data_IF_145362051928
#
_entry.id   IF_145362051928
#
_cell.length_a   1.000
_cell.length_b   1.000
_cell.length_c   1.000
_cell.angle_alpha   90.00
_cell.angle_beta   90.00
_cell.angle_gamma   90.00
#
_symmetry.space_group_name_H-M   'P 1'
#
loop_
_entity.id
_entity.type
_entity.pdbx_description
1 polymer ?
#
# COMPACT_ATOMS: atom_id res chain seq x y z
N UNK A 1 -6.18 -7.80 11.11
CA UNK A 1 -7.72 -7.63 10.13
C UNK A 1 -8.16 -9.09 9.73
N UNK A 2 -9.42 -8.98 9.58
CA UNK A 2 -10.27 -10.20 8.92
C UNK A 2 -8.97 -11.10 8.43
N UNK A 3 -8.51 -10.50 7.25
CA UNK A 3 -7.74 -11.12 6.46
C UNK A 3 -6.10 -11.75 7.17
N UNK A 4 -5.42 -10.77 7.66
CA UNK A 4 -4.06 -11.65 8.50
C UNK A 4 -4.51 -12.60 9.63
N UNK A 5 -5.83 -13.10 10.27
CA UNK A 5 -6.74 -14.29 10.79
C UNK A 5 -6.57 -14.95 10.09
N UNK A 6 -7.21 -14.82 8.88
CA UNK A 6 -7.15 -15.63 8.05
C UNK A 6 -6.21 -16.51 7.33
N UNK A 7 -5.15 -15.58 6.91
CA UNK A 7 -4.11 -16.32 6.45
C UNK A 7 -2.86 -17.48 7.63
N UNK A 8 -3.40 -16.94 8.87
CA UNK A 8 -2.82 -18.45 9.78
C UNK A 8 -4.01 -19.22 9.99
N UNK A 9 -5.13 -19.27 9.96
CA UNK A 9 -5.96 -20.43 9.95
C UNK A 9 -6.61 -21.05 8.53
N UNK A 10 -6.58 -20.96 7.80
CA UNK A 10 -6.60 -21.24 6.03
C UNK A 10 -5.96 -20.69 4.86
N UNK A 11 -4.75 -20.98 4.30
CA UNK A 11 -4.23 -20.59 2.98
C UNK A 11 -4.87 -20.09 1.83
N UNK A 12 -6.21 -21.27 1.56
CA UNK A 12 -6.60 -21.32 0.56
C UNK A 12 -7.79 -20.34 0.56
N UNK A 13 -8.72 -20.10 1.50
CA UNK A 13 -9.68 -19.24 2.11
C UNK A 13 -8.88 -17.79 1.92
N UNK A 14 -8.09 -17.88 2.40
CA UNK A 14 -7.21 -16.32 2.45
C UNK A 14 -6.98 -15.85 0.97
N UNK A 15 -6.21 -16.89 0.22
CA UNK A 15 -5.88 -16.02 -1.66
C UNK A 15 -7.35 -16.42 -1.95
N UNK A 16 -8.52 -16.91 -1.72
CA UNK A 16 -9.86 -16.82 -2.15
C UNK A 16 -10.48 -15.18 -2.14
N UNK A 17 -10.32 -15.05 -0.68
CA UNK A 17 -10.60 -13.55 -0.20
C UNK A 17 -9.86 -12.21 -0.99
N UNK A 18 -8.70 -12.77 -1.47
CA UNK A 18 -7.43 -11.50 -1.66
C UNK A 18 -8.00 -11.76 -3.08
N UNK A 19 -8.57 -12.39 -3.95
CA UNK A 19 -9.11 -12.40 -4.84
C UNK A 19 -9.98 -11.49 -5.08
N UNK A 20 -11.23 -11.88 -4.34
CA UNK A 20 -12.31 -11.76 -4.53
C UNK A 20 -12.17 -9.89 -4.01
N UNK A 21 -11.23 -9.42 -3.42
CA UNK A 21 -10.68 -8.20 -3.04
C UNK A 21 -10.62 -7.42 -4.19
N UNK A 22 -9.79 -7.94 -5.29
CA UNK A 22 -9.16 -7.64 -5.89
C UNK A 22 -9.94 -7.37 -7.32
N UNK A 23 -11.09 -8.78 -7.42
CA UNK A 23 -12.11 -8.25 -7.85
C UNK A 23 -12.97 -6.83 -8.58
N UNK A 24 -13.21 -7.16 -6.76
CA UNK A 24 -14.01 -5.73 -6.37
C UNK A 24 -13.60 -4.51 -6.93
N UNK A 25 -12.29 -4.77 -6.68
CA UNK A 25 -11.13 -2.99 -7.04
C UNK A 25 -11.46 -3.20 -8.39
N UNK A 26 -11.35 -4.03 -8.98
CA UNK A 26 -11.79 -4.00 -10.85
C UNK A 26 -12.91 -3.99 -11.51
N UNK A 27 -14.58 -3.94 -10.15
CA UNK A 27 -15.35 -3.53 -10.73
C UNK A 27 -16.28 -2.60 -10.08
N UNK A 28 -15.49 -1.50 -9.40
CA UNK A 28 -15.48 -0.40 -8.44
C UNK A 28 -15.51 0.64 -9.32
N UNK A 29 -15.18 0.40 -10.63
CA UNK A 29 -15.53 1.65 -11.84
C UNK A 29 -15.79 0.80 -12.98
N UNK A 30 -15.76 1.56 -14.03
CA UNK A 30 -16.05 1.97 -15.58
C UNK A 30 -14.56 1.16 -16.13
N UNK A 31 -14.32 0.37 -16.99
CA UNK A 31 -12.76 -0.08 -17.53
C UNK A 31 -12.74 1.14 -18.44
N UNK A 32 -12.10 2.04 -18.57
CA UNK A 32 -11.35 3.20 -19.66
C UNK A 32 -10.72 2.76 -20.68
N UNK A 33 -9.22 1.66 -20.33
CA UNK A 33 -8.77 1.11 -21.18
C UNK A 33 -8.27 -0.59 -21.00
N UNK A 34 -8.98 -1.30 -21.80
CA UNK A 34 -8.78 -2.73 -21.50
C UNK A 34 -7.09 -3.16 -20.85
N UNK A 35 -6.89 -4.23 -20.14
CA UNK A 35 -5.99 -4.76 -20.09
C UNK A 35 -5.20 -5.22 -21.38
N UNK A 36 -4.24 -5.11 -21.83
CA UNK A 36 -3.44 -5.64 -23.31
C UNK A 36 -2.47 -6.61 -23.04
N UNK A 37 -2.11 -7.30 -21.71
CA UNK A 37 -1.51 -8.27 -21.33
C UNK A 37 0.24 -7.73 -21.44
N UNK A 38 0.43 -6.16 -21.44
CA UNK A 38 1.72 -5.71 -21.29
C UNK A 38 2.34 -6.00 -20.03
N UNK A 39 1.20 -6.20 -19.13
CA UNK A 39 1.56 -6.07 -17.53
C UNK A 39 0.92 -4.78 -16.87
N UNK A 40 0.91 -3.37 -17.95
CA UNK A 40 0.10 -2.60 -17.85
C UNK A 40 -1.20 -2.53 -16.66
N UNK A 41 -2.01 -3.73 -16.94
CA UNK A 41 -3.37 -4.13 -16.60
C UNK A 41 -4.51 -3.06 -17.19
N UNK A 42 -5.10 -2.96 -16.82
CA UNK A 42 -6.81 -2.11 -17.33
C UNK A 42 -6.67 -0.55 -16.46
N UNK A 43 -7.30 0.39 -16.90
CA UNK A 43 -7.41 1.62 -16.59
C UNK A 43 -8.68 1.76 -16.00
N UNK A 44 -8.91 2.16 -14.97
CA UNK A 44 -10.32 2.49 -14.25
C UNK A 44 -10.67 3.37 -14.47
N UNK A 45 -11.84 3.96 -14.82
CA UNK A 45 -12.28 5.59 -15.31
C UNK A 45 -12.20 6.11 -13.91
N UNK A 46 -12.73 5.38 -12.72
CA UNK A 46 -12.55 6.24 -11.63
C UNK A 46 -11.23 5.04 -10.81
N UNK A 47 -10.39 5.16 -9.85
CA UNK A 47 -9.91 5.09 -8.92
C UNK A 47 -9.80 5.02 -7.64
N UNK A 48 -10.49 4.45 -7.38
CA UNK A 48 -10.62 4.59 -5.34
C UNK A 48 -9.16 3.94 -4.78
N UNK A 49 -8.55 5.01 -4.36
CA UNK A 49 -7.16 4.72 -3.98
C UNK A 49 -7.44 3.96 -2.35
N UNK A 50 -8.43 4.49 -1.61
CA UNK A 50 -8.66 4.24 -0.24
C UNK A 50 -9.30 2.99 0.06
N UNK A 51 -9.46 2.00 -1.74
CA UNK A 51 -9.37 0.54 -1.34
C UNK A 51 -8.77 -0.70 -1.38
N UNK A 52 -8.20 -0.44 0.30
CA UNK A 52 -7.17 -1.49 1.30
C UNK A 52 -7.85 -2.16 2.17
N UNK A 53 -6.92 -3.23 2.51
CA UNK A 53 -7.62 -4.07 3.93
C UNK A 53 -7.54 -3.46 5.02
N UNK A 54 -7.26 -2.07 4.94
CA UNK A 54 -7.30 -0.96 6.61
C UNK A 54 -8.75 -0.71 6.39
N UNK A 55 -8.97 -0.19 5.20
CA UNK A 55 -10.21 0.43 4.92
C UNK A 55 -11.61 -0.55 4.50
N UNK A 56 -11.57 -1.69 5.60
CA UNK A 56 -12.93 -2.84 4.85
C UNK A 56 -13.05 -3.44 5.93
N UNK A 57 -14.16 -3.94 6.01
CA UNK A 57 -14.84 -5.11 6.75
C UNK A 57 -15.19 -6.30 5.95
N UNK A 58 -15.16 -7.30 6.16
CA UNK A 58 -15.54 -8.43 5.87
C UNK A 58 -16.77 -8.44 6.52
N UNK A 59 -17.89 -8.68 5.43
CA UNK A 59 -19.62 -9.05 6.00
C UNK A 59 -20.35 -9.18 5.13
N UNK A 60 -21.58 -10.20 5.59
CA UNK A 60 -22.20 -10.56 4.51
C UNK A 60 -21.52 -11.29 3.01
N UNK A 61 -20.38 -12.05 3.19
CA UNK A 61 -19.88 -12.58 2.19
C UNK A 61 -19.04 -12.08 1.32
N UNK A 62 -18.91 -10.46 1.59
CA UNK A 62 -18.18 -9.57 1.07
C UNK A 62 -17.00 -8.53 1.28
N UNK A 63 -16.41 -7.86 0.83
CA UNK A 63 -15.64 -6.95 1.82
C UNK A 63 -16.45 -5.63 1.62
N UNK A 64 -16.45 -4.40 2.49
CA UNK A 64 -17.52 -3.41 2.80
C UNK A 64 -16.31 -2.43 3.00
N UNK A 65 -15.83 -1.61 2.16
CA UNK A 65 -14.77 -0.30 2.37
C UNK A 65 -15.86 0.96 2.89
N UNK A 66 -15.29 1.50 3.76
CA UNK A 66 -15.02 2.93 4.50
C UNK A 66 -14.28 3.75 4.41
N UNK A 67 -14.35 5.09 4.67
CA UNK A 67 -13.03 5.99 4.15
C UNK A 67 -12.65 6.26 3.18
N UNK A 68 -13.59 6.58 2.15
CA UNK A 68 -13.29 6.53 0.68
C UNK A 68 -12.88 8.12 0.63
N UNK A 69 -11.70 8.54 0.38
CA UNK A 69 -11.53 10.07 0.96
C UNK A 69 -11.01 10.88 -1.05
N UNK A 70 -9.93 9.50 -1.73
CA UNK A 70 -9.07 9.50 -2.57
C UNK A 70 -9.82 8.87 -3.90
N UNK A 71 -10.39 9.36 -4.84
CA UNK A 71 -10.62 9.35 -6.36
C UNK A 71 -9.68 9.79 -7.29
N UNK A 72 -8.95 9.04 -8.51
CA UNK A 72 -8.50 9.39 -9.25
C UNK A 72 -9.18 9.23 -10.61
N UNK A 73 -9.21 10.25 -11.82
CA UNK A 73 -9.60 9.37 -12.96
C UNK A 73 -8.47 9.04 -13.85
N UNK A 74 -9.37 7.75 -14.61
CA UNK A 74 -8.36 7.48 -15.03
C UNK A 74 -7.23 6.58 -14.95
N UNK A 75 -7.12 5.74 -13.62
CA UNK A 75 -6.33 5.32 -12.46
C UNK A 75 -6.03 3.56 -13.24
N UNK A 76 -4.60 3.54 -12.87
CA UNK A 76 -4.26 1.97 -13.54
C UNK A 76 -4.74 1.16 -12.42
N UNK A 77 -5.40 0.05 -12.72
CA UNK A 77 -6.06 -0.82 -11.27
C UNK A 77 -4.97 -1.65 -10.60
N UNK A 78 -3.65 -2.04 -11.62
CA UNK A 78 -2.72 -2.60 -10.95
C UNK A 78 -1.64 -1.98 -10.01
N UNK A 79 -1.54 -0.15 -10.05
CA UNK A 79 -1.33 0.71 -9.09
C UNK A 79 -2.05 0.21 -7.84
N UNK A 80 -3.84 0.31 -7.71
CA UNK A 80 -4.71 -0.14 -6.56
C UNK A 80 -4.59 -1.49 -5.98
N UNK A 81 -4.41 -2.68 -6.93
CA UNK A 81 -3.95 -3.64 -6.50
C UNK A 81 -2.60 -4.03 -5.71
N UNK A 82 -1.52 -3.11 -6.43
CA UNK A 82 -0.25 -2.79 -5.52
C UNK A 82 -0.49 -2.38 -4.34
N UNK A 83 -1.09 -0.96 -4.12
CA UNK A 83 -1.39 -0.94 -3.09
C UNK A 83 -2.38 -1.81 -1.78
N UNK A 84 -3.18 -2.82 -2.47
CA UNK A 84 -3.98 -3.73 -1.36
C UNK A 84 -2.96 -4.56 -0.88
N UNK A 85 -2.35 -5.03 -2.21
CA UNK A 85 -1.27 -6.15 -1.40
C UNK A 85 -0.23 -5.29 -0.54
N UNK A 86 0.85 -4.30 -1.01
CA UNK A 86 1.35 -3.09 0.01
C UNK A 86 0.74 -3.03 0.96
N UNK A 87 0.03 -2.60 1.94
CA UNK A 87 -0.64 -2.37 2.67
C UNK A 87 -1.52 -3.38 3.62
N UNK A 88 -1.39 -4.91 2.96
CA UNK A 88 -2.01 -6.19 4.12
C UNK A 88 -0.86 -6.14 4.23
N UNK A 89 0.41 -6.07 3.42
CA UNK A 89 1.41 -6.73 4.91
C UNK A 89 2.31 -5.07 5.33
N UNK A 90 2.07 -3.91 5.34
CA UNK A 90 2.16 -2.78 5.85
C UNK A 90 2.97 -3.27 7.29
N UNK A 91 4.06 -3.73 7.04
CA UNK A 91 5.46 -3.79 7.65
C UNK A 91 5.61 -4.69 8.68
N UNK A 92 4.14 -5.78 8.63
CA UNK A 92 4.24 -7.22 9.27
C UNK A 92 5.14 -8.06 8.94
N UNK A 93 6.10 -8.70 9.67
CA UNK A 93 7.25 -9.62 9.33
C UNK A 93 6.44 -11.21 9.52
N UNK A 94 5.86 -11.04 9.99
CA UNK A 94 4.88 -12.33 10.26
C UNK A 94 4.60 -13.20 9.30
N UNK A 95 3.41 -11.85 8.52
CA UNK A 95 2.66 -12.02 7.77
C UNK A 95 3.80 -12.52 6.48
N UNK A 96 4.94 -11.86 6.40
CA UNK A 96 6.04 -12.08 5.33
C UNK A 96 6.49 -13.55 5.35
N UNK A 97 6.67 -13.89 6.71
CA UNK A 97 7.52 -15.31 6.44
C UNK A 97 6.48 -16.58 6.13
N UNK A 98 4.83 -15.97 6.59
CA UNK A 98 3.89 -16.87 6.31
C UNK A 98 3.75 -17.18 4.91
N UNK A 99 3.69 -16.11 4.34
CA UNK A 99 3.32 -15.68 2.84
C UNK A 99 4.26 -14.68 2.25
N UNK A 100 5.14 -14.92 1.86
CA UNK A 100 6.58 -13.96 0.91
C UNK A 100 5.21 -13.07 0.05
N UNK A 101 5.52 -11.69 -0.20
CA UNK A 101 4.79 -11.26 -0.93
C UNK A 101 5.01 -10.82 -2.58
N UNK A 102 6.12 -11.92 -2.92
CA UNK A 102 6.21 -12.19 -4.09
C UNK A 102 5.38 -12.87 -4.79
N UNK A 103 4.43 -14.30 -3.74
CA UNK A 103 3.47 -14.73 -4.31
C UNK A 103 2.28 -13.93 -4.44
N UNK A 104 1.54 -13.13 -4.12
CA UNK A 104 1.04 -12.13 -4.57
C UNK A 104 1.16 -11.14 -5.69
N UNK A 105 2.82 -10.87 -5.52
CA UNK A 105 2.94 -10.47 -6.81
C UNK A 105 3.15 -10.71 -8.08
N UNK A 106 3.65 -12.05 -7.84
CA UNK A 106 2.79 -13.49 -9.50
C UNK A 106 1.34 -13.69 -9.47
N UNK A 107 1.16 -13.68 -8.40
CA UNK A 107 -0.54 -14.13 -8.80
C UNK A 107 -1.39 -13.04 -9.56
N UNK A 108 -1.01 -11.69 -9.09
CA UNK A 108 -1.55 -10.55 -9.75
C UNK A 108 -0.92 -9.61 -11.31
N UNK A 109 0.23 -10.39 -11.52
CA UNK A 109 1.14 -9.63 -12.65
C UNK A 109 1.64 -8.70 -12.29
N UNK A 110 2.36 -7.97 -11.27
CA UNK A 110 2.52 -7.12 -10.98
C UNK A 110 4.07 -7.04 -10.60
N UNK A 111 4.65 -8.19 -10.91
CA UNK A 111 5.95 -8.31 -10.99
C UNK A 111 6.78 -7.46 -12.06
N UNK A 112 6.28 -7.66 -13.86
CA UNK A 112 7.07 -7.08 -14.76
C UNK A 112 6.74 -5.41 -14.75
N UNK A 113 6.41 -4.94 -13.94
CA UNK A 113 5.85 -3.21 -13.45
C UNK A 113 6.19 -2.80 -12.63
N UNK A 114 6.78 -3.50 -11.35
CA UNK A 114 6.53 -3.19 -10.10
C UNK A 114 7.26 -2.04 -9.93
N UNK A 115 8.10 -1.45 -10.11
CA UNK A 115 8.98 0.15 -9.95
C UNK A 115 7.81 1.32 -10.30
N UNK A 116 6.82 0.63 -11.39
CA UNK A 116 6.04 2.02 -11.75
C UNK A 116 5.12 1.90 -10.53
N UNK A 117 4.18 0.82 -10.21
CA UNK A 117 3.20 0.59 -8.84
C UNK A 117 4.09 1.46 -8.03
N UNK A 118 5.16 1.05 -7.46
CA UNK A 118 5.60 1.53 -6.02
C UNK A 118 6.16 2.86 -6.45
N UNK A 119 6.22 3.73 -7.84
CA UNK A 119 6.59 5.04 -8.01
C UNK A 119 4.90 6.12 -7.76
N UNK A 120 3.92 5.36 -8.70
CA UNK A 120 2.88 5.97 -7.86
C UNK A 120 2.23 5.95 -6.74
N UNK A 121 2.55 5.15 -5.43
CA UNK A 121 2.42 5.10 -4.50
C UNK A 121 2.99 5.97 -4.09
N UNK A 122 4.25 6.12 -4.05
CA UNK A 122 5.02 6.74 -3.74
C UNK A 122 5.08 8.29 -3.50
N UNK A 123 4.37 8.55 -4.90
CA UNK A 123 4.12 10.09 -5.56
C UNK A 123 2.71 10.41 -4.65
N UNK A 124 1.77 9.49 -4.87
CA UNK A 124 0.43 9.32 -4.36
C UNK A 124 0.65 10.29 -2.40
N UNK A 125 1.65 9.28 -2.08
CA UNK A 125 1.80 9.44 -0.19
C UNK A 125 2.60 10.46 0.28
N UNK A 126 3.61 10.94 -0.82
CA UNK A 126 4.16 12.51 -1.04
C UNK A 126 3.46 13.66 -1.06
N UNK A 127 2.16 13.76 -1.67
CA UNK A 127 1.79 14.62 -2.20
C UNK A 127 0.31 14.76 -0.80
N UNK A 128 -0.08 13.64 -0.25
CA UNK A 128 -0.95 13.65 0.67
C UNK A 128 0.07 13.90 2.04
N UNK A 129 1.55 13.49 2.07
CA UNK A 129 1.66 14.25 3.68
C UNK A 129 2.52 15.47 3.10
N UNK A 130 2.02 16.28 2.16
CA UNK A 130 2.54 17.82 1.67
C UNK A 130 3.74 17.94 1.94
N UNK A 131 5.03 17.02 1.47
CA UNK A 131 6.61 17.00 1.78
C UNK A 131 6.93 18.48 0.96
N UNK A 132 6.54 18.72 0.17
CA UNK A 132 6.98 20.54 -0.28
C UNK A 132 6.54 21.40 0.88
N UNK A 133 5.82 21.25 1.07
CA UNK A 133 4.91 22.30 2.55
C UNK A 133 5.93 21.67 3.75
N UNK A 134 5.83 20.43 4.22
CA UNK A 134 6.60 20.42 5.09
C UNK A 134 7.90 20.60 5.01
N UNK A 135 8.82 20.70 4.11
CA UNK A 135 9.85 21.03 3.50
C UNK A 135 10.45 22.61 4.06
N UNK A 136 9.26 23.21 3.24
CA UNK A 136 9.71 24.36 2.92
C UNK A 136 9.30 25.18 5.11
N UNK A 137 8.60 24.40 5.58
CA UNK A 137 8.10 25.09 6.80
C UNK A 137 9.38 24.77 7.70
N UNK A 138 9.90 23.05 7.71
CA UNK A 138 10.81 22.96 8.08
C UNK A 138 12.43 23.60 7.95
N UNK A 139 12.33 24.42 7.04
CA UNK A 139 13.09 25.66 6.55
C UNK A 139 12.95 26.83 7.38
N UNK A 140 11.73 27.08 7.77
CA UNK A 140 11.27 28.56 8.63
C UNK A 140 11.87 28.19 9.80
N UNK A 141 11.25 26.77 10.20
CA UNK A 141 11.59 26.47 11.80
C UNK A 141 12.87 25.97 11.92
N UNK A 142 13.90 26.49 10.97
CA UNK A 142 15.50 26.26 11.65
C UNK A 142 15.92 28.04 12.52
N UNK A 143 15.00 28.76 12.05
CA UNK A 143 15.16 29.84 13.24
C UNK A 143 15.42 29.47 14.80
N UNK A 144 14.46 28.42 14.90
CA UNK A 144 14.21 28.17 16.55
C UNK A 144 15.47 27.03 16.78
N UNK A 145 16.41 27.13 16.77
CA UNK A 145 17.73 26.05 16.84
C UNK A 145 17.55 25.09 18.02
N UNK A 146 16.61 25.26 18.92
CA UNK A 146 16.14 24.29 20.20
C UNK A 146 14.77 23.02 19.61
N UNK A 147 13.88 23.77 18.71
CA UNK A 147 12.68 22.97 18.47
C UNK A 147 13.63 22.20 16.87
N UNK A 148 14.26 22.66 16.37
CA UNK A 148 14.88 22.26 15.26
C UNK A 148 15.58 20.77 15.78
N UNK A 149 16.61 21.19 17.29
CA UNK A 149 17.33 20.07 17.74
C UNK A 149 16.24 18.75 18.05
N UNK A 150 15.35 19.13 18.95
CA UNK A 150 14.28 18.50 19.42
C UNK A 150 13.49 17.31 18.44
N UNK A 151 13.10 18.04 17.27
CA UNK A 151 12.42 17.09 15.87
C UNK A 151 13.73 16.42 15.66
N UNK A 152 14.65 17.40 15.55
CA UNK A 152 15.81 16.10 14.80
C UNK A 152 16.06 14.98 16.06
N UNK A 153 16.20 15.11 16.87
CA UNK A 153 16.26 13.76 18.23
C UNK A 153 15.20 13.11 17.70
N UNK A 154 14.11 13.31 17.96
CA UNK A 154 12.91 12.39 17.08
C UNK A 154 13.20 12.02 16.22
N UNK A 155 13.37 12.40 15.21
CA UNK A 155 13.10 12.06 13.52
C UNK A 155 14.68 11.07 13.67
N UNK A 156 15.76 11.53 14.44
CA UNK A 156 16.57 10.31 14.17
C UNK A 156 16.48 9.29 14.91
N UNK A 157 16.00 9.16 16.45
CA UNK A 157 15.55 8.60 16.60
C UNK A 157 14.61 6.98 16.15
N UNK A 158 13.62 7.76 15.54
CA UNK A 158 12.38 7.14 14.95
C UNK A 158 13.15 6.08 13.32
N UNK A 159 14.06 6.88 12.92
CA UNK A 159 14.82 6.27 11.94
C UNK A 159 15.81 5.50 12.17
N UNK A 160 16.30 5.70 13.32
CA UNK A 160 17.16 4.29 13.81
C UNK A 160 16.94 3.46 14.43
N UNK A 161 15.41 3.40 15.07
CA UNK A 161 14.57 2.51 15.16
C UNK A 161 14.48 1.55 14.09
N UNK A 162 13.56 2.31 13.25
CA UNK A 162 13.37 1.57 11.64
C UNK A 162 14.89 1.12 11.15
N UNK A 163 15.60 1.89 10.74
CA UNK A 163 17.03 1.18 10.13
C UNK A 163 17.41 -0.10 11.34
N UNK A 164 17.71 0.22 12.48
CA UNK A 164 17.64 -1.23 13.40
C UNK A 164 16.74 -2.76 12.95
N UNK A 165 15.60 -2.22 13.12
CA UNK A 165 14.43 -2.98 12.53
C UNK A 165 14.46 -3.92 10.97
N UNK A 166 14.77 -2.50 10.15
CA UNK A 166 15.33 -3.41 8.35
C UNK A 166 16.51 -4.25 8.65
N UNK A 167 17.55 -3.68 9.41
CA UNK A 167 19.05 -4.38 9.60
C UNK A 167 18.46 -5.79 10.18
N UNK A 168 18.17 -5.67 11.25
CA UNK A 168 17.73 -7.11 11.77
C UNK A 168 16.91 -7.93 11.58
N UNK A 169 16.14 -7.80 10.25
CA UNK A 169 15.16 -8.14 9.12
C UNK A 169 15.91 -8.83 8.00
N UNK A 170 17.04 -8.28 7.69
CA UNK A 170 18.02 -8.59 6.74
C UNK A 170 18.91 -9.58 7.01
N UNK A 171 19.32 -9.25 8.21
CA UNK A 171 20.19 -10.30 8.83
C UNK A 171 19.77 -11.86 9.46
N UNK A 172 19.06 -11.64 9.56
CA UNK A 172 18.17 -13.21 10.06
C UNK A 172 17.33 -13.69 8.99
N UNK A 173 17.38 -13.44 7.96
CA UNK A 173 16.75 -14.10 6.30
C UNK A 173 17.96 -14.47 5.70
#
# INVERSE_FOLDING_TARGET
>A
TYLKKLLHEDMDLFLCRMDAFRDLILQSSEIAEPDQGDGEGAVLRKGYIDMVPLNSFYMNDTFVFYDQEFCEENYPANALIWRMVATFYAGDLEVQKLLPMDILLERYDLKRRLEKWQKIEWDFLADLRQEKVLRKYHGKCRRNPDITNSNRQCLNYSSEQYQKLFIDIFRNA
#
